data_IF_637372047764
#
_entry.id   IF_637372047764
#
_cell.length_a   1.000
_cell.length_b   1.000
_cell.length_c   1.000
_cell.angle_alpha   90.00
_cell.angle_beta   90.00
_cell.angle_gamma   90.00
#
_symmetry.space_group_name_H-M   'P 1'
#
loop_
_entity.id
_entity.type
_entity.pdbx_description
1 polymer ?
#
# COMPACT_ATOMS: atom_id res chain seq x y z
N UNK A 1 -10.03 9.00 9.32
CA UNK A 1 -10.47 8.38 9.02
C UNK A 1 -12.51 9.13 9.23
N UNK A 2 -13.03 8.34 8.37
CA UNK A 2 -14.18 8.74 7.99
C UNK A 2 -15.15 7.66 8.14
N UNK A 3 -16.87 7.66 8.19
CA UNK A 3 -17.73 6.49 8.16
C UNK A 3 -18.85 6.70 7.83
N UNK A 4 -20.12 6.45 6.69
CA UNK A 4 -20.69 6.68 6.39
C UNK A 4 -21.75 4.85 6.69
N UNK A 5 -22.74 5.32 7.17
CA UNK A 5 -23.87 4.16 7.25
C UNK A 5 -24.96 4.86 6.12
N UNK A 6 -25.55 3.91 5.29
CA UNK A 6 -27.08 3.94 4.45
C UNK A 6 -27.45 3.12 4.85
N UNK A 7 -29.12 3.40 5.24
CA UNK A 7 -30.52 2.14 5.73
C UNK A 7 -31.14 2.65 4.00
N UNK A 8 -31.82 2.07 3.95
CA UNK A 8 -32.84 1.77 2.78
C UNK A 8 -33.68 0.82 2.66
N UNK A 9 -35.07 0.72 3.19
CA UNK A 9 -36.10 -0.31 3.32
C UNK A 9 -34.88 -1.37 4.24
N UNK A 10 -34.87 -2.56 4.00
CA UNK A 10 -33.91 -3.58 4.29
C UNK A 10 -32.47 -3.27 4.15
N UNK A 11 -32.03 -3.20 3.25
CA UNK A 11 -30.33 -2.62 2.56
C UNK A 11 -30.00 -1.97 3.58
N UNK A 12 -29.00 -2.24 3.97
CA UNK A 12 -27.89 -1.24 4.49
C UNK A 12 -26.44 -1.32 4.33
N UNK A 13 -26.08 -0.75 4.18
CA UNK A 13 -24.60 -0.26 3.18
C UNK A 13 -24.02 0.52 4.84
N UNK A 14 -22.22 -0.29 4.96
CA UNK A 14 -21.74 0.61 5.81
C UNK A 14 -20.17 0.73 5.30
N UNK A 15 -19.53 1.66 5.39
CA UNK A 15 -18.66 1.76 4.43
C UNK A 15 -17.49 2.89 5.68
N UNK A 16 -16.38 2.21 6.12
CA UNK A 16 -15.50 3.27 6.89
C UNK A 16 -13.95 3.29 5.49
N UNK A 17 -13.87 4.32 5.79
CA UNK A 17 -12.87 5.40 4.76
C UNK A 17 -11.71 5.38 5.52
N UNK A 18 -10.89 4.72 5.42
CA UNK A 18 -9.22 5.04 5.41
C UNK A 18 -8.72 6.51 5.27
N UNK A 19 -8.80 6.31 3.94
CA UNK A 19 -8.34 7.72 2.69
C UNK A 19 -8.99 8.56 2.31
N UNK A 20 -8.61 9.63 2.03
CA UNK A 20 -9.33 10.71 1.16
C UNK A 20 -10.60 10.18 0.11
N UNK A 21 -9.21 9.78 -0.42
CA UNK A 21 -9.56 8.89 -1.68
C UNK A 21 -9.97 7.53 -1.56
N UNK A 22 -11.01 6.82 -1.80
CA UNK A 22 -11.20 5.34 -1.92
C UNK A 22 -11.75 5.04 -2.96
N UNK A 23 -11.71 4.02 -3.58
CA UNK A 23 -11.64 3.43 -4.75
C UNK A 23 -12.67 1.87 -4.79
N UNK A 24 -13.71 1.78 -5.28
CA UNK A 24 -14.61 0.45 -4.99
C UNK A 24 -14.54 0.01 -6.60
N UNK A 25 -13.34 -1.14 -6.82
CA UNK A 25 -13.38 -1.73 -7.88
C UNK A 25 -13.84 -2.95 -7.61
N UNK A 26 -14.63 -3.64 -8.12
CA UNK A 26 -15.78 -4.35 -8.16
C UNK A 26 -16.17 -5.25 -9.31
N UNK A 27 -16.49 -6.54 -9.38
CA UNK A 27 -17.40 -7.03 -10.65
C UNK A 27 -18.46 -6.02 -11.14
N UNK A 28 -19.48 -6.19 -12.66
CA UNK A 28 -20.35 -5.61 -12.27
C UNK A 28 -21.32 -6.29 -11.41
N UNK A 29 -22.62 -5.73 -10.86
CA UNK A 29 -23.89 -6.43 -10.75
C UNK A 29 -24.05 -6.49 -8.75
N UNK A 30 -22.61 -6.17 -8.07
CA UNK A 30 -22.00 -6.16 -6.73
C UNK A 30 -22.82 -4.80 -6.40
N UNK A 31 -23.71 -4.37 -6.64
CA UNK A 31 -24.47 -2.94 -6.12
C UNK A 31 -23.87 -1.50 -6.05
N UNK A 32 -22.61 -1.21 -6.90
CA UNK A 32 -21.57 0.21 -6.93
C UNK A 32 -22.88 0.70 -7.18
N UNK A 33 -23.35 0.87 -8.41
CA UNK A 33 -24.69 1.95 -9.48
C UNK A 33 -25.75 1.98 -8.02
N UNK A 34 -26.13 0.65 -7.79
CA UNK A 34 -27.40 0.56 -7.00
C UNK A 34 -27.02 1.83 -5.43
N UNK A 35 -25.63 1.66 -5.23
CA UNK A 35 -25.92 2.26 -3.97
C UNK A 35 -25.19 4.18 -4.57
N UNK A 36 -24.74 4.19 -5.75
CA UNK A 36 -24.18 5.71 -6.47
C UNK A 36 -26.19 6.10 -6.32
N UNK A 37 -26.70 5.34 -7.02
CA UNK A 37 -28.55 5.86 -7.20
C UNK A 37 -29.20 5.86 -5.86
N UNK A 38 -29.09 5.20 -4.97
CA UNK A 38 -29.31 5.29 -3.68
C UNK A 38 -29.18 6.76 -2.91
N UNK A 39 -28.08 7.18 -3.24
CA UNK A 39 -27.70 8.51 -2.31
C UNK A 39 -28.00 9.62 -3.27
N UNK A 40 -28.10 9.45 -4.36
CA UNK A 40 -28.67 10.46 -5.16
C UNK A 40 -30.11 11.03 -5.24
N UNK A 41 -30.86 9.71 -5.12
CA UNK A 41 -31.98 10.00 -5.03
C UNK A 41 -32.86 9.84 -3.32
N UNK A 42 -32.01 9.37 -2.41
CA UNK A 42 -32.29 9.95 -1.16
C UNK A 42 -31.31 10.92 -0.58
N UNK A 43 -30.85 12.55 -1.17
CA UNK A 43 -30.12 13.16 -0.30
C UNK A 43 -30.52 13.80 1.05
N UNK A 44 -29.47 13.26 2.38
CA UNK A 44 -30.16 13.88 3.49
C UNK A 44 -30.47 13.43 4.45
N UNK A 45 -31.48 12.81 4.05
CA UNK A 45 -32.93 12.70 5.12
C UNK A 45 -33.36 10.98 5.67
N UNK A 46 -33.16 10.20 4.58
CA UNK A 46 -33.67 8.51 5.24
C UNK A 46 -31.87 7.73 5.40
N UNK A 47 -30.63 8.06 5.19
CA UNK A 47 -29.53 7.41 5.69
C UNK A 47 -29.48 7.46 6.48
N UNK A 48 -28.81 7.09 7.57
CA UNK A 48 -28.43 7.28 9.21
C UNK A 48 -27.03 7.56 9.06
N UNK A 49 -26.53 8.60 8.34
CA UNK A 49 -25.23 9.13 8.36
C UNK A 49 -24.65 9.11 9.66
N UNK A 50 -23.40 8.50 10.33
CA UNK A 50 -22.69 8.67 11.33
C UNK A 50 -21.98 9.47 11.03
N UNK A 51 -21.48 9.77 9.66
CA UNK A 51 -20.18 10.47 9.25
C UNK A 51 -20.58 12.08 9.55
N UNK A 52 -19.31 12.64 10.02
CA UNK A 52 -19.68 13.89 10.14
C UNK A 52 -19.42 15.16 8.80
N UNK A 53 -19.55 13.85 8.14
CA UNK A 53 -19.69 15.08 6.76
C UNK A 53 -20.83 14.80 6.19
N UNK A 54 -21.29 16.01 5.16
CA UNK A 54 -22.20 15.29 4.37
C UNK A 54 -22.21 14.50 2.84
N UNK A 55 -22.63 13.32 2.93
CA UNK A 55 -22.82 12.43 1.70
C UNK A 55 -23.62 12.90 0.46
N UNK A 56 -22.69 13.31 -0.84
CA UNK A 56 -23.46 13.82 -2.25
C UNK A 56 -23.20 12.44 -2.84
N UNK A 57 -23.83 12.05 -3.92
CA UNK A 57 -23.52 11.07 -5.44
C UNK A 57 -23.35 12.66 -6.58
N UNK A 58 -22.74 12.76 -7.11
CA UNK A 58 -22.81 13.95 -8.94
C UNK A 58 -22.48 13.00 -9.43
N UNK A 59 -23.01 13.15 -10.86
CA UNK A 59 -22.98 13.54 -11.92
C UNK A 59 -21.51 14.32 -12.93
N UNK A 60 -21.63 15.31 -12.37
CA UNK A 60 -20.85 16.03 -12.95
C UNK A 60 -20.14 17.08 -11.62
N UNK A 61 -19.20 17.54 -11.93
CA UNK A 61 -18.19 18.49 -11.06
C UNK A 61 -18.98 19.57 -10.58
N UNK A 62 -19.66 20.18 -11.31
CA UNK A 62 -20.98 21.08 -11.32
C UNK A 62 -21.95 21.27 -10.20
N UNK A 63 -22.38 19.71 -9.93
CA UNK A 63 -23.42 19.16 -9.49
C UNK A 63 -23.06 19.31 -7.69
N UNK A 64 -21.69 19.74 -7.85
CA UNK A 64 -21.31 19.61 -6.36
C UNK A 64 -21.47 20.73 -5.56
N UNK A 65 -22.31 20.74 -4.49
CA UNK A 65 -22.80 21.53 -3.38
C UNK A 65 -21.99 22.94 -3.26
N UNK A 66 -21.89 24.19 -3.69
CA UNK A 66 -20.81 24.98 -3.13
C UNK A 66 -21.53 25.66 -1.76
N UNK A 67 -21.19 24.41 -0.84
CA UNK A 67 -20.94 25.01 0.58
C UNK A 67 -20.12 24.84 1.21
N UNK A 68 -19.56 25.85 1.95
CA UNK A 68 -18.39 25.51 2.94
C UNK A 68 -18.35 23.85 3.79
N UNK A 69 -19.15 23.14 3.41
CA UNK A 69 -18.90 21.95 4.27
C UNK A 69 -18.76 20.96 4.00
N UNK A 70 -17.26 20.21 4.37
CA UNK A 70 -16.92 19.32 3.96
C UNK A 70 -17.63 18.12 3.40
N UNK A 71 -17.82 16.94 2.41
CA UNK A 71 -18.57 16.29 2.32
C UNK A 71 -17.63 15.21 1.98
N UNK A 72 -18.48 14.01 1.39
CA UNK A 72 -18.13 12.55 0.78
C UNK A 72 -18.83 12.95 -0.25
N UNK A 73 -17.68 12.72 -1.57
CA UNK A 73 -18.57 12.99 -2.88
C UNK A 73 -18.27 11.63 -3.94
N UNK A 74 -19.10 10.73 -4.14
CA UNK A 74 -19.62 9.43 -4.29
C UNK A 74 -19.54 9.67 -6.15
N UNK A 75 -19.00 8.98 -7.12
CA UNK A 75 -18.67 9.08 -8.12
C UNK A 75 -18.69 7.86 -8.72
N UNK A 76 -19.52 7.49 -9.42
CA UNK A 76 -19.77 6.01 -10.59
C UNK A 76 -18.82 5.89 -11.95
N UNK A 77 -18.60 4.96 -12.06
CA UNK A 77 -17.61 4.66 -13.37
C UNK A 77 -18.54 5.07 -14.53
N UNK A 78 -19.94 5.18 -14.89
CA UNK A 78 -20.89 5.64 -15.74
C UNK A 78 -21.28 7.33 -15.58
N UNK A 79 -20.53 8.13 -14.41
CA UNK A 79 -20.74 9.28 -14.51
C UNK A 79 -19.95 10.67 -15.03
N UNK A 80 -20.78 11.20 -15.85
CA UNK A 80 -19.50 12.18 -16.80
C UNK A 80 -18.15 13.05 -16.34
N UNK A 81 -18.44 12.81 -14.52
CA UNK A 81 -17.01 13.46 -14.17
C UNK A 81 -15.61 12.15 -14.49
N UNK A 82 -16.09 11.12 -15.04
CA UNK A 82 -14.88 9.42 -15.13
C UNK A 82 -14.66 9.20 -16.71
N UNK A 83 -15.87 10.69 -17.45
CA UNK A 83 -15.49 10.34 -18.87
C UNK A 83 -14.39 10.70 -19.95
N UNK A 84 -13.94 10.27 -21.18
CA UNK A 84 -12.39 10.55 -21.18
C UNK A 84 -12.23 12.05 -21.11
N UNK A 85 -13.23 12.70 -21.68
CA UNK A 85 -13.35 14.05 -22.05
C UNK A 85 -13.14 14.93 -20.52
N UNK A 86 -13.46 14.59 -19.67
CA UNK A 86 -13.63 15.49 -18.11
C UNK A 86 -12.59 14.54 -16.93
N UNK A 87 -11.88 13.41 -17.50
CA UNK A 87 -11.52 12.73 -16.14
C UNK A 87 -9.97 13.32 -15.39
N UNK A 88 -9.63 14.16 -16.57
CA UNK A 88 -8.56 14.79 -16.22
C UNK A 88 -9.27 16.22 -15.43
N UNK A 89 -10.14 16.83 -15.55
CA UNK A 89 -10.32 17.98 -14.63
C UNK A 89 -11.10 17.28 -13.37
N UNK A 90 -11.78 16.30 -13.47
CA UNK A 90 -11.88 15.92 -12.34
C UNK A 90 -10.98 15.44 -11.48
N UNK A 91 -9.63 14.39 -11.80
CA UNK A 91 -8.21 14.43 -11.48
C UNK A 91 -8.28 15.75 -11.06
N UNK A 92 -7.77 16.41 -11.11
CA UNK A 92 -7.17 17.98 -10.90
C UNK A 92 -8.18 18.34 -9.71
N UNK A 93 -9.20 18.18 -9.90
CA UNK A 93 -10.43 18.50 -8.95
C UNK A 93 -10.41 18.05 -7.25
N UNK A 94 -10.05 16.91 -7.49
CA UNK A 94 -10.25 15.26 -6.54
C UNK A 94 -8.40 16.13 -5.92
N UNK A 95 -7.74 16.08 -6.50
CA UNK A 95 -6.15 16.61 -6.31
C UNK A 95 -5.94 17.75 -5.52
N UNK A 96 -7.03 18.67 -5.38
CA UNK A 96 -7.12 20.00 -4.82
C UNK A 96 -8.07 20.61 -3.95
N UNK A 97 -8.78 19.48 -3.65
CA UNK A 97 -9.67 19.41 -2.78
C UNK A 97 -9.25 18.65 -1.56
N UNK A 98 -10.42 19.24 -0.45
CA UNK A 98 -10.24 18.70 1.06
C UNK A 98 -11.39 17.42 1.06
N UNK A 99 -12.36 17.58 0.23
CA UNK A 99 -13.56 16.31 0.42
C UNK A 99 -12.69 15.13 0.36
N UNK A 100 -13.77 14.24 0.99
CA UNK A 100 -13.53 12.89 0.72
C UNK A 100 -14.66 12.29 -0.55
N UNK A 101 -13.57 11.50 -1.38
CA UNK A 101 -14.42 10.78 -2.82
C UNK A 101 -14.19 9.57 -2.56
N UNK A 102 -15.41 8.70 -2.98
CA UNK A 102 -15.40 7.64 -3.44
C UNK A 102 -16.01 7.08 -4.71
N UNK A 103 -14.84 6.65 -5.20
CA UNK A 103 -14.48 6.15 -6.69
C UNK A 103 -15.19 5.07 -6.76
N UNK A 104 -16.50 4.45 -7.50
CA UNK A 104 -17.10 3.54 -7.86
C UNK A 104 -16.89 3.17 -8.92
N UNK A 105 -15.17 2.57 -9.67
CA UNK A 105 -14.49 2.59 -10.76
C UNK A 105 -13.30 1.69 -10.90
N UNK A 106 -12.90 1.17 -11.56
CA UNK A 106 -12.18 0.21 -12.15
C UNK A 106 -10.63 0.90 -11.80
N UNK A 107 -9.64 0.81 -11.12
CA UNK A 107 -8.15 1.41 -10.93
C UNK A 107 -7.48 1.86 -11.93
N UNK A 108 -7.47 1.39 -12.65
CA UNK A 108 -7.46 1.97 -14.17
C UNK A 108 -7.56 2.65 -15.02
N UNK A 109 -8.73 2.69 -14.68
CA UNK A 109 -9.38 4.26 -15.24
C UNK A 109 -9.28 5.96 -15.15
N UNK A 110 -8.09 5.20 -13.38
CA UNK A 110 -7.60 6.98 -12.67
C UNK A 110 -6.40 6.93 -12.91
N UNK A 111 -6.09 6.99 -13.77
CA UNK A 111 -3.99 7.39 -14.59
C UNK A 111 -4.40 8.61 -13.84
N UNK A 112 -2.96 8.50 -13.30
CA UNK A 112 -2.07 9.84 -12.84
C UNK A 112 -2.89 10.46 -11.03
N UNK A 113 -3.81 9.63 -10.91
CA UNK A 113 -4.25 9.89 -9.53
C UNK A 113 -3.25 9.11 -8.81
N UNK A 114 -2.68 10.09 -7.52
CA UNK A 114 -2.36 9.23 -6.80
C UNK A 114 -2.88 9.07 -5.51
N UNK A 115 -3.10 7.76 -5.12
CA UNK A 115 -3.69 6.97 -3.93
C UNK A 115 -3.08 5.61 -3.20
N UNK A 116 -3.70 5.66 -2.28
CA UNK A 116 -2.67 4.30 -1.62
C UNK A 116 -3.36 3.03 -2.16
N UNK A 117 -2.57 2.37 -2.46
CA UNK A 117 -3.23 0.35 -2.42
C UNK A 117 -4.22 0.34 -1.66
N UNK A 118 -4.02 0.69 -0.11
CA UNK A 118 -5.04 0.32 0.73
C UNK A 118 -6.29 1.11 0.80
N UNK A 119 -6.51 2.12 0.02
CA UNK A 119 -7.69 2.88 -0.71
C UNK A 119 -8.63 1.49 -1.36
N UNK A 120 -8.41 1.11 -2.18
CA UNK A 120 -8.92 0.30 -3.10
C UNK A 120 -9.71 -1.05 -1.86
N UNK A 121 -11.15 -1.05 -2.95
CA UNK A 121 -12.09 -1.88 -1.86
C UNK A 121 -13.11 -2.62 -2.86
N UNK A 122 -13.25 -3.64 -2.28
CA UNK A 122 -14.69 -4.45 -2.78
C UNK A 122 -15.75 -4.53 -1.94
N UNK A 123 -16.84 -4.49 -2.85
CA UNK A 123 -17.85 -4.26 -1.86
C UNK A 123 -18.08 -6.33 -1.19
N UNK A 124 -18.89 -6.59 -0.29
CA UNK A 124 -19.06 -7.46 0.54
C UNK A 124 -20.64 -7.60 0.93
N UNK A 125 -20.96 -8.13 0.44
CA UNK A 125 -22.76 -8.97 1.06
C UNK A 125 -22.86 -9.80 1.79
N UNK A 126 -23.41 -9.76 2.77
CA UNK A 126 -23.63 -10.43 3.75
C UNK A 126 -24.96 -10.25 4.40
N UNK A 127 -26.04 -11.49 3.73
CA UNK A 127 -27.55 -10.68 3.68
C UNK A 127 -27.99 -9.80 3.28
N UNK A 128 -28.51 -8.91 4.12
CA UNK A 128 -29.22 -7.76 3.19
C UNK A 128 -28.37 -6.58 3.68
N UNK A 129 -26.88 -6.63 4.68
CA UNK A 129 -26.03 -5.94 4.95
C UNK A 129 -24.72 -6.26 3.62
N UNK A 130 -24.35 -4.71 3.65
CA UNK A 130 -23.14 -4.59 2.35
C UNK A 130 -22.42 -3.82 3.01
N UNK A 131 -20.82 -3.93 2.83
CA UNK A 131 -20.00 -3.57 3.41
C UNK A 131 -19.08 -3.45 2.58
N UNK A 132 -17.79 -2.63 2.45
CA UNK A 132 -16.39 -2.49 1.97
C UNK A 132 -15.62 -3.71 2.80
N UNK A 133 -14.49 -4.07 1.97
CA UNK A 133 -13.53 -5.03 2.70
C UNK A 133 -11.76 -4.49 1.48
N UNK A 134 -11.19 -4.13 1.97
CA UNK A 134 -9.53 -3.94 0.79
C UNK A 134 -10.03 -5.15 -0.03
N UNK A 135 -9.35 -4.81 -0.89
CA UNK A 135 -8.82 -5.79 -2.15
C UNK A 135 -7.38 -5.76 -2.49
N UNK A 136 -6.94 -5.44 -1.80
CA UNK A 136 -5.12 -5.87 -2.07
C UNK A 136 -5.25 -6.10 -0.57
N UNK A 137 -4.34 -7.36 -0.06
CA UNK A 137 -3.44 -7.21 0.78
C UNK A 137 -2.30 -7.00 1.23
N UNK A 138 -1.69 -6.72 2.36
CA UNK A 138 0.12 -6.63 2.25
C UNK A 138 0.85 -7.72 1.99
N UNK A 139 1.40 -7.32 0.69
CA UNK A 139 2.34 -8.22 0.40
C UNK A 139 3.77 -8.53 0.83
N UNK A 140 3.56 -9.88 1.36
CA UNK A 140 4.64 -10.15 1.65
C UNK A 140 5.32 -11.79 1.47
N UNK A 141 6.22 -11.86 0.43
CA UNK A 141 6.54 -13.25 0.47
C UNK A 141 7.44 -13.76 1.59
N UNK A 142 7.17 -14.60 2.00
CA UNK A 142 7.59 -15.93 3.37
C UNK A 142 7.99 -17.07 2.58
N UNK A 143 9.58 -17.29 3.04
CA UNK A 143 10.33 -18.49 2.38
C UNK A 143 10.57 -18.80 1.03
N UNK A 144 10.60 -17.92 0.58
CA UNK A 144 11.01 -17.96 -0.86
C UNK A 144 12.56 -19.24 -1.69
N UNK A 145 12.28 -19.95 -2.16
CA UNK A 145 13.05 -20.78 -2.41
C UNK A 145 14.60 -20.44 -3.36
N UNK A 146 14.29 -19.01 -3.47
CA UNK A 146 15.24 -18.46 -4.70
C UNK A 146 16.11 -17.36 -3.53
N UNK A 147 17.39 -17.59 -3.67
CA UNK A 147 18.04 -16.34 -2.82
C UNK A 147 17.86 -15.21 -3.35
N UNK A 148 18.02 -14.23 -2.67
CA UNK A 148 18.29 -13.22 -3.14
C UNK A 148 19.69 -12.50 -3.47
N UNK A 149 19.52 -12.23 -4.80
CA UNK A 149 20.57 -11.69 -5.58
C UNK A 149 20.79 -10.15 -5.15
N UNK A 150 19.58 -9.44 -5.27
CA UNK A 150 19.09 -8.48 -5.99
C UNK A 150 17.59 -7.53 -5.81
N UNK A 151 18.05 -6.09 -4.80
CA UNK A 151 16.63 -5.44 -4.38
C UNK A 151 16.77 -4.81 -5.30
N UNK A 152 15.31 -4.95 -6.05
CA UNK A 152 14.82 -3.33 -6.71
C UNK A 152 13.94 -2.30 -6.07
N UNK A 153 13.79 -1.39 -5.75
CA UNK A 153 12.90 -0.29 -5.02
C UNK A 153 12.29 0.66 -6.18
N UNK A 154 11.06 0.92 -5.67
CA UNK A 154 10.47 1.94 -5.96
C UNK A 154 11.04 3.29 -5.92
N UNK A 155 11.48 4.10 -4.37
CA UNK A 155 11.73 5.18 -4.54
C UNK A 155 13.77 5.22 -4.86
N UNK A 156 13.53 6.62 -5.18
CA UNK A 156 15.23 6.84 -5.92
C UNK A 156 15.89 7.86 -4.59
N UNK A 157 15.33 7.58 -3.89
CA UNK A 157 15.50 8.95 -2.55
C UNK A 157 16.08 8.72 -1.72
N UNK A 158 15.46 8.43 -0.23
CA UNK A 158 15.91 8.18 0.99
C UNK A 158 15.73 6.84 1.14
N UNK A 159 14.57 6.38 0.88
CA UNK A 159 14.57 4.53 0.40
C UNK A 159 15.73 3.96 -0.35
N UNK A 160 15.79 4.51 -1.25
CA UNK A 160 16.86 4.01 -1.88
C UNK A 160 18.21 4.41 -1.76
N UNK A 161 18.63 5.57 -0.79
CA UNK A 161 19.81 5.45 0.10
C UNK A 161 20.29 4.44 1.30
N UNK A 162 19.32 4.02 1.84
CA UNK A 162 19.24 3.09 3.09
C UNK A 162 19.31 2.35 2.62
N UNK A 163 18.35 1.46 1.66
CA UNK A 163 18.41 0.08 0.98
C UNK A 163 19.73 -0.54 0.01
N UNK A 164 20.21 1.21 -0.26
CA UNK A 164 21.64 0.48 -0.90
C UNK A 164 22.84 0.79 0.05
N UNK A 165 22.71 1.34 1.17
CA UNK A 165 23.80 0.81 2.45
C UNK A 165 23.67 -0.44 3.05
N UNK A 166 22.60 -1.19 2.76
CA UNK A 166 22.24 -2.53 3.62
C UNK A 166 22.70 -4.10 2.68
N UNK A 167 22.94 -3.34 0.99
CA UNK A 167 23.36 -4.64 -0.18
C UNK A 167 23.90 -3.70 -0.83
N UNK A 168 24.73 -4.76 -1.54
CA UNK A 168 25.39 -4.24 -2.65
C UNK A 168 24.41 -3.83 -3.54
N UNK A 169 24.04 -5.27 -4.07
CA UNK A 169 23.01 -5.08 -5.05
C UNK A 169 21.69 -4.20 -4.95
N UNK A 170 21.70 -2.96 -5.05
CA UNK A 170 20.33 -2.63 -4.73
C UNK A 170 20.09 -1.60 -5.97
N UNK A 171 19.14 -1.59 -6.43
CA UNK A 171 18.48 -0.64 -7.83
C UNK A 171 17.66 0.05 -7.70
N UNK A 172 17.25 1.12 -7.97
CA UNK A 172 16.10 1.82 -7.71
C UNK A 172 15.40 1.64 -9.29
N UNK A 173 14.21 1.02 -9.37
CA UNK A 173 12.95 1.30 -10.57
C UNK A 173 12.56 2.84 -10.78
N UNK A 174 12.72 3.76 -10.08
CA UNK A 174 12.64 5.09 -10.72
C UNK A 174 10.93 5.28 -10.25
N UNK A 175 10.41 4.85 -9.77
CA UNK A 175 8.55 5.47 -9.64
C UNK A 175 8.01 4.26 -10.14
N UNK A 176 6.60 4.67 -9.70
CA UNK A 176 5.71 3.40 -10.18
C UNK A 176 5.41 3.46 -11.23
N UNK A 177 5.38 4.14 -12.33
CA UNK A 177 5.50 4.32 -13.85
C UNK A 177 6.27 3.43 -14.76
N UNK A 178 7.75 2.91 -14.08
CA UNK A 178 8.65 1.98 -14.25
C UNK A 178 8.27 0.84 -13.43
N UNK A 179 7.65 0.23 -13.07
CA UNK A 179 7.58 -0.84 -12.55
C UNK A 179 8.00 -2.04 -13.32
N UNK A 180 8.09 -2.15 -14.46
CA UNK A 180 7.78 -3.09 -15.32
C UNK A 180 9.81 -3.38 -15.48
N UNK A 181 10.45 -2.49 -15.23
CA UNK A 181 11.87 -2.89 -14.99
C UNK A 181 12.31 -3.92 -13.45
N UNK A 182 10.99 -4.33 -12.76
CA UNK A 182 11.61 -5.26 -12.03
C UNK A 182 11.65 -6.55 -12.70
N UNK A 183 10.84 -6.60 -13.77
CA UNK A 183 10.16 -8.21 -14.41
C UNK A 183 11.60 -8.64 -15.46
N UNK A 184 12.53 -8.11 -15.42
CA UNK A 184 13.34 -7.91 -16.39
C UNK A 184 14.22 -9.80 -15.71
N UNK A 185 15.07 -10.11 -17.24
CA UNK A 185 15.21 -11.61 -16.78
C UNK A 185 15.78 -11.49 -16.19
N UNK A 186 16.38 -11.99 -14.62
CA UNK A 186 17.24 -12.50 -13.69
C UNK A 186 17.66 -14.32 -13.54
N UNK A 187 18.99 -14.12 -13.35
CA UNK A 187 19.82 -15.38 -12.72
C UNK A 187 19.43 -15.77 -11.51
N UNK A 188 19.07 -15.19 -10.49
CA UNK A 188 18.52 -15.49 -8.98
C UNK A 188 17.24 -14.53 -8.32
N UNK A 189 17.15 -15.04 -7.67
CA UNK A 189 16.03 -14.53 -7.11
C UNK A 189 16.01 -12.61 -6.23
N UNK A 190 14.90 -11.92 -6.99
CA UNK A 190 15.08 -10.41 -6.77
C UNK A 190 13.81 -9.88 -5.58
N UNK A 191 14.31 -9.35 -4.56
CA UNK A 191 13.45 -8.72 -3.84
C UNK A 191 12.61 -7.17 -4.28
N UNK A 192 11.40 -7.27 -4.65
CA UNK A 192 11.02 -5.63 -5.00
C UNK A 192 10.47 -4.90 -4.28
N UNK A 193 10.80 -3.89 -3.99
CA UNK A 193 10.22 -2.73 -2.62
C UNK A 193 9.78 -1.52 -2.81
N UNK A 194 8.55 -1.55 -2.71
CA UNK A 194 8.00 -0.50 -3.02
C UNK A 194 6.22 0.21 -1.59
N UNK A 195 6.65 1.49 -1.77
CA UNK A 195 5.50 2.41 -1.17
C UNK A 195 4.17 2.05 -1.67
N UNK A 196 3.14 1.79 -1.18
CA UNK A 196 2.14 1.52 -1.48
C UNK A 196 1.34 2.28 -1.92
N UNK A 197 1.76 4.00 -1.00
CA UNK A 197 0.80 4.92 -1.31
C UNK A 197 1.26 5.06 -2.21
N UNK A 198 0.16 5.71 -3.74
CA UNK A 198 0.71 6.40 -5.04
C UNK A 198 0.85 5.25 -5.82
N UNK A 199 0.53 3.87 -5.49
CA UNK A 199 0.81 3.01 -6.32
C UNK A 199 -0.17 2.12 -6.60
N UNK A 200 -1.38 2.52 -6.26
CA UNK A 200 -2.82 2.11 -6.64
C UNK A 200 -3.38 2.22 -8.06
N UNK A 201 -3.21 2.92 -8.83
CA UNK A 201 -2.99 2.99 -10.19
C UNK A 201 -2.36 2.08 -11.12
N UNK A 202 -1.59 1.56 -10.48
CA UNK A 202 -0.52 0.69 -11.19
C UNK A 202 -0.57 -1.40 -10.51
N UNK A 203 -1.11 -1.59 -9.16
CA UNK A 203 -1.23 -2.61 -8.68
C UNK A 203 -2.20 -3.85 -9.05
N UNK A 204 -2.74 -3.38 -10.37
CA UNK A 204 -3.06 -4.89 -10.40
C UNK A 204 -2.38 -5.25 -11.30
N UNK A 205 -2.03 -4.43 -12.37
CA UNK A 205 -0.82 -4.66 -13.75
C UNK A 205 0.22 -5.58 -13.14
N UNK A 206 1.04 -4.71 -11.77
CA UNK A 206 1.81 -5.13 -11.41
C UNK A 206 1.68 -6.49 -10.71
N UNK A 207 0.91 -6.83 -10.30
CA UNK A 207 0.28 -7.93 -9.23
C UNK A 207 -0.09 -9.53 -10.20
N UNK A 208 -0.53 -9.06 -11.76
CA UNK A 208 -0.41 -9.91 -12.38
C UNK A 208 0.70 -10.15 -13.13
N UNK A 209 1.71 -9.55 -13.16
CA UNK A 209 2.60 -9.58 -13.67
C UNK A 209 3.69 -10.53 -12.51
N UNK A 210 3.63 -10.30 -11.20
CA UNK A 210 3.97 -11.11 -10.06
C UNK A 210 3.63 -12.43 -10.15
N UNK A 211 2.59 -12.62 -10.31
CA UNK A 211 1.91 -14.11 -10.32
C UNK A 211 2.80 -15.05 -11.24
N UNK A 212 3.17 -14.59 -12.30
CA UNK A 212 4.06 -15.19 -13.18
C UNK A 212 5.37 -15.51 -13.04
N UNK A 213 6.16 -14.89 -12.18
CA UNK A 213 7.18 -14.71 -11.31
C UNK A 213 7.88 -15.25 -10.61
N UNK A 214 7.65 -16.61 -10.24
CA UNK A 214 7.63 -17.48 -9.16
C UNK A 214 9.54 -17.32 -8.25
N UNK A 215 10.09 -16.92 -8.47
CA UNK A 215 11.35 -16.28 -8.38
C UNK A 215 11.63 -14.40 -8.02
N UNK A 216 10.22 -13.84 -8.11
CA UNK A 216 10.35 -12.46 -7.66
C UNK A 216 9.75 -12.49 -6.23
N UNK A 217 10.47 -12.12 -5.22
CA UNK A 217 9.71 -11.69 -3.66
C UNK A 217 9.14 -10.33 -4.15
N UNK A 218 8.39 -10.31 -2.61
CA UNK A 218 7.70 -8.56 -2.45
C UNK A 218 8.09 -8.06 -1.18
N UNK A 219 8.63 -7.24 -0.39
CA UNK A 219 8.14 -6.12 0.88
C UNK A 219 7.67 -5.42 0.23
N UNK A 220 6.30 -5.10 0.78
CA UNK A 220 5.21 -3.34 0.58
C UNK A 220 5.44 -3.08 2.03
N UNK A 221 5.11 -2.00 1.81
CA UNK A 221 4.64 -0.88 3.09
C UNK A 221 4.11 0.29 2.85
N UNK A 222 3.26 0.96 3.58
CA UNK A 222 2.52 2.02 3.80
C UNK A 222 3.30 2.99 3.32
N UNK A 223 4.59 3.47 4.04
CA UNK A 223 5.78 4.80 3.58
C UNK A 223 7.24 3.75 3.85
N UNK A 224 8.01 4.60 3.44
CA UNK A 224 9.09 4.06 4.15
C UNK A 224 9.43 4.49 5.85
N UNK A 225 9.12 5.64 6.20
CA UNK A 225 8.87 5.90 7.33
C UNK A 225 8.32 5.17 8.27
N UNK A 226 7.05 4.89 8.05
CA UNK A 226 6.17 3.67 8.95
C UNK A 226 6.84 2.38 8.52
N UNK A 227 7.56 2.12 7.31
CA UNK A 227 8.24 1.02 7.70
C UNK A 227 9.62 1.29 8.60
N UNK A 228 10.50 1.97 8.83
CA UNK A 228 11.02 2.43 9.69
C UNK A 228 10.88 1.80 10.97
N UNK A 229 9.46 3.01 11.32
CA UNK A 229 9.03 2.32 12.46
C UNK A 229 8.03 1.75 12.86
N UNK A 230 8.02 0.59 11.98
CA UNK A 230 7.58 -0.90 12.03
C UNK A 230 8.52 -1.74 12.47
N UNK A 231 9.91 -1.59 11.85
CA UNK A 231 11.26 -2.42 12.68
C UNK A 231 11.72 -1.62 13.69
N UNK A 232 11.49 -0.70 14.12
CA UNK A 232 12.17 -0.40 15.55
C UNK A 232 11.10 -0.37 16.51
N UNK A 233 10.16 -1.16 16.39
CA UNK A 233 9.26 -1.37 17.36
C UNK A 233 8.57 0.18 18.01
N UNK A 234 7.42 0.19 18.89
CA UNK A 234 6.21 1.39 19.33
C UNK A 234 7.31 1.63 20.42
N UNK A 235 8.26 1.24 21.29
CA UNK A 235 8.87 1.99 22.34
C UNK A 235 10.09 3.04 22.22
N UNK A 236 10.12 3.07 21.10
CA UNK A 236 11.65 3.30 20.60
C UNK A 236 11.73 4.52 20.04
N UNK A 237 12.39 6.09 20.99
CA UNK A 237 12.36 7.09 20.96
C UNK A 237 13.77 6.95 19.46
N UNK A 238 12.70 7.61 18.33
CA UNK A 238 13.58 7.75 16.60
C UNK A 238 15.13 8.74 17.08
N UNK A 239 15.22 9.82 18.21
CA UNK A 239 16.13 10.72 18.31
C UNK A 239 17.91 9.69 18.94
N UNK A 240 17.15 8.97 18.88
CA UNK A 240 18.75 8.07 19.92
C UNK A 240 19.71 6.80 18.87
N UNK A 241 18.76 6.51 17.97
CA UNK A 241 20.04 5.72 17.13
C UNK A 241 20.32 6.61 15.71
N UNK A 242 21.55 5.93 15.40
CA UNK A 242 22.77 6.00 14.62
C UNK A 242 22.23 5.37 13.46
N UNK A 243 22.37 5.86 11.95
CA UNK A 243 22.10 5.09 10.77
C UNK A 243 22.54 3.94 10.79
N UNK A 244 23.76 3.40 11.28
CA UNK A 244 24.16 2.13 11.60
C UNK A 244 23.12 1.20 12.30
N UNK A 245 23.20 1.66 13.07
CA UNK A 245 22.40 0.41 14.05
C UNK A 245 20.90 0.19 13.79
N UNK A 246 19.97 1.24 12.60
CA UNK A 246 19.28 0.96 11.75
C UNK A 246 19.19 -0.38 10.54
N UNK A 247 20.79 0.12 10.29
CA UNK A 247 21.01 -0.89 8.85
C UNK A 247 21.41 -2.26 9.21
N UNK A 248 22.22 -2.57 10.61
CA UNK A 248 22.17 -3.49 11.28
C UNK A 248 21.04 -4.38 11.64
N UNK A 249 19.89 -3.79 11.75
CA UNK A 249 18.20 -4.15 12.13
C UNK A 249 18.03 -4.86 11.26
N UNK A 250 18.00 -3.71 9.93
CA UNK A 250 17.70 -4.24 8.31
C UNK A 250 17.56 -5.14 8.03
N UNK A 251 19.09 -5.61 8.11
CA UNK A 251 19.81 -6.63 7.52
C UNK A 251 19.22 -8.07 8.23
N UNK A 252 19.47 -7.63 9.91
CA UNK A 252 18.59 -9.21 10.36
C UNK A 252 17.04 -9.29 9.72
N UNK A 253 16.51 -8.22 9.75
CA UNK A 253 15.12 -8.73 9.31
C UNK A 253 14.87 -9.04 7.53
N UNK A 254 15.99 -8.61 6.83
CA UNK A 254 16.08 -9.12 5.52
C UNK A 254 16.81 -10.53 4.96
N UNK A 255 17.44 -11.05 6.39
CA UNK A 255 18.23 -12.27 5.91
C UNK A 255 16.86 -13.85 6.52
N UNK A 256 15.88 -12.85 7.28
CA UNK A 256 15.07 -14.02 6.56
C UNK A 256 13.90 -14.45 5.69
N UNK A 257 14.37 -13.44 4.64
CA UNK A 257 13.72 -13.48 2.76
C UNK A 257 14.92 -14.85 2.24
N UNK A 258 15.12 -15.77 3.23
CA UNK A 258 15.94 -16.77 2.30
C UNK A 258 17.09 -16.25 1.98
N UNK A 259 18.00 -17.22 2.53
CA UNK A 259 19.64 -17.13 2.71
C UNK A 259 20.36 -16.33 1.24
N UNK A 260 20.80 -15.06 1.29
CA UNK A 260 21.42 -14.17 0.92
C UNK A 260 22.70 -15.06 1.15
N UNK A 261 23.13 -15.15 -0.49
CA UNK A 261 24.13 -15.00 -0.50
C UNK A 261 24.99 -13.80 -0.01
N UNK A 262 25.49 -14.38 1.39
CA UNK A 262 26.19 -12.98 2.40
C UNK A 262 27.29 -12.48 1.39
N UNK A 263 27.19 -11.51 1.30
CA UNK A 263 28.27 -10.25 0.41
C UNK A 263 29.28 -10.92 0.37
N UNK A 264 30.23 -11.46 -1.17
CA UNK A 264 31.72 -11.67 -0.49
C UNK A 264 32.91 -11.04 0.16
N UNK A 265 31.94 -9.81 0.82
CA UNK A 265 32.04 -8.87 1.61
C UNK A 265 31.87 -9.53 2.96
N UNK A 266 31.15 -10.73 3.45
CA UNK A 266 31.15 -11.37 4.65
C UNK A 266 31.93 -12.31 4.72
N UNK A 267 32.88 -13.10 3.85
CA UNK A 267 33.45 -14.44 4.04
C UNK A 267 34.71 -13.62 4.04
N UNK A 268 35.14 -12.27 3.40
CA UNK A 268 36.18 -11.39 3.56
C UNK A 268 36.18 -10.75 4.82
N UNK A 269 35.32 -10.20 5.24
CA UNK A 269 35.36 -9.14 6.53
C UNK A 269 35.64 -9.94 7.59
N UNK A 270 35.48 -11.46 7.63
CA UNK A 270 36.00 -12.03 9.21
C UNK A 270 37.26 -12.05 8.90
N UNK A 271 38.59 -11.67 8.54
CA UNK A 271 39.71 -11.06 8.07
C UNK A 271 40.10 -9.91 7.93
N UNK A 272 39.34 -9.01 7.89
CA UNK A 272 39.64 -7.35 7.40
C UNK A 272 39.84 -6.85 8.96
N UNK A 273 40.97 -6.14 9.43
CA UNK A 273 40.95 -5.42 10.48
C UNK A 273 40.79 -4.08 10.37
N UNK A 274 40.87 -3.78 9.00
CA UNK A 274 40.31 -2.14 8.97
C UNK A 274 39.14 -2.01 9.09
N UNK A 275 38.40 -3.24 8.77
CA UNK A 275 37.11 -2.43 8.69
C UNK A 275 36.18 -1.93 9.88
N UNK A 276 35.02 -0.98 10.01
CA UNK A 276 34.60 -0.31 10.28
C UNK A 276 33.24 -0.64 11.77
N UNK A 277 33.40 -2.00 10.86
CA UNK A 277 32.20 -3.61 11.39
C UNK A 277 32.72 -4.29 12.90
N UNK A 278 33.89 -4.25 12.40
CA UNK A 278 34.52 -5.72 12.77
C UNK A 278 33.86 -5.22 14.74
N UNK A 279 34.34 -4.43 14.82
CA UNK A 279 33.94 -4.39 16.77
C UNK A 279 32.09 -4.28 16.95
N UNK A 280 31.63 -4.25 16.09
CA UNK A 280 29.54 -3.91 16.13
C UNK A 280 29.56 -5.52 16.64
N UNK A 281 30.32 -6.50 16.13
CA UNK A 281 29.58 -8.09 15.78
C UNK A 281 30.24 -8.58 16.95
N UNK A 282 30.76 -8.22 17.88
CA UNK A 282 31.46 -8.45 19.59
C UNK A 282 30.69 -8.03 20.47
N UNK A 283 29.95 -7.48 20.62
CA UNK A 283 29.11 -6.89 21.81
C UNK A 283 27.71 -6.78 21.26
N UNK A 284 27.11 -7.27 20.18
CA UNK A 284 25.41 -7.74 19.43
C UNK A 284 25.49 -8.87 20.34
N UNK A 285 26.48 -10.05 20.27
CA UNK A 285 25.93 -11.25 20.58
C UNK A 285 26.33 -11.20 21.91
N UNK A 286 26.35 -10.16 22.60
CA UNK A 286 26.63 -10.38 23.81
C UNK A 286 24.66 -10.02 24.99
N UNK A 287 23.84 -9.21 23.83
CA UNK A 287 22.83 -9.00 24.01
C UNK A 287 21.79 -9.47 23.64
N UNK A 288 21.97 -10.33 23.10
CA UNK A 288 21.36 -11.61 22.47
C UNK A 288 21.10 -12.56 22.48
N UNK A 289 21.00 -13.60 24.06
CA UNK A 289 20.42 -14.74 24.73
C UNK A 289 18.73 -14.04 25.15
N UNK A 290 18.22 -14.29 23.89
CA UNK A 290 16.83 -14.24 24.06
C UNK A 290 15.90 -15.04 23.56
N UNK A 291 16.21 -16.49 24.75
CA UNK A 291 15.85 -17.71 24.77
C UNK A 291 13.99 -17.65 24.04
N UNK A 292 13.70 -18.66 23.16
CA UNK A 292 12.14 -19.76 23.29
C UNK A 292 11.17 -18.87 23.19
N UNK A 293 10.41 -18.38 21.91
CA UNK A 293 9.37 -18.39 21.14
C UNK A 293 9.41 -19.04 20.22
N UNK A 294 9.90 -19.93 19.87
CA UNK A 294 9.56 -20.68 18.24
C UNK A 294 8.64 -21.38 18.86
N UNK A 295 7.20 -21.28 19.11
CA UNK A 295 5.36 -22.16 18.75
C UNK A 295 4.46 -20.77 18.31
N UNK A 296 4.13 -21.42 16.86
CA UNK A 296 3.00 -20.93 16.20
C UNK A 296 3.31 -21.24 14.79
N UNK A 297 3.14 -22.69 14.82
CA UNK A 297 3.19 -23.89 13.47
C UNK A 297 1.18 -23.65 13.53
N UNK A 298 1.33 -23.34 12.06
CA UNK A 298 0.07 -23.78 11.50
C UNK A 298 -1.25 -23.33 11.42
N UNK A 299 -1.76 -22.86 10.63
CA UNK A 299 -3.56 -23.23 10.50
C UNK A 299 -4.81 -24.13 11.36
N UNK A 300 -5.56 -23.45 11.63
CA UNK A 300 -7.12 -23.51 11.13
C UNK A 300 -7.73 -22.23 11.01
#
# INVERSE_FOLDING_TARGET
MQRFNLKLGRLKFSAELKYRITVIDDESGKGKTCLFDAVKKFPGNRAVLTSSLKLQAVDSLNDIENNNEKKIILIDEDCNCLQKNNIKETIKYISNSDDWFVLMTRENKLAQLAYSVDAIYKIVKKSTELTISPKYQKLYTKNSKYPIDTIMIEDSTTGFSFFKKCVENCESFYGKDNYKRCFNIVKYGKLIIFDRMGFGTCIKDFYNLLLKHSELQILDYDSFEAFLLEIMDKNIDVEGYSEKELVAFVHDKLSQYGKSSTCSCFEKCKQCESCNFKNFFTDSRKVFKLSKYSDYVVLK
#
